data_IF_490075638403
#
_entry.id   IF_490075638403
#
_cell.length_a   1.000
_cell.length_b   1.000
_cell.length_c   1.000
_cell.angle_alpha   90.00
_cell.angle_beta   90.00
_cell.angle_gamma   90.00
#
_symmetry.space_group_name_H-M   'P 1'
#
loop_
_entity.id
_entity.type
_entity.pdbx_description
1 polymer ?
#
# COMPACT_ATOMS: atom_id res chain seq x y z
N UNK A 1 19.16 -7.57 -13.06
CA UNK A 1 18.62 -8.49 -13.79
C UNK A 1 16.85 -8.80 -13.15
N UNK A 2 15.73 -8.64 -13.89
CA UNK A 2 14.81 -8.78 -13.42
C UNK A 2 14.17 -10.69 -13.02
N UNK A 3 13.29 -10.55 -12.19
CA UNK A 3 12.71 -11.92 -11.62
C UNK A 3 11.21 -11.93 -11.91
N UNK A 4 10.80 -13.02 -12.39
CA UNK A 4 9.38 -13.15 -12.23
C UNK A 4 8.44 -13.57 -11.11
N UNK A 5 7.76 -12.74 -10.54
CA UNK A 5 7.20 -12.61 -9.15
C UNK A 5 5.49 -13.35 -9.60
N UNK A 6 5.09 -14.68 -9.03
CA UNK A 6 4.26 -14.65 -9.32
C UNK A 6 2.82 -14.36 -8.56
N UNK A 7 1.77 -14.53 -8.84
CA UNK A 7 0.88 -13.54 -8.13
C UNK A 7 0.60 -14.41 -6.61
N UNK A 8 0.13 -13.60 -5.69
CA UNK A 8 0.53 -14.56 -4.06
C UNK A 8 1.74 -14.34 -3.03
N UNK A 9 2.51 -14.05 -4.30
CA UNK A 9 4.03 -14.13 -3.48
C UNK A 9 3.94 -12.91 -2.60
N UNK A 10 4.62 -12.99 -1.62
CA UNK A 10 4.89 -12.56 -0.42
C UNK A 10 6.02 -11.71 -0.34
N UNK A 11 6.41 -10.24 -0.95
CA UNK A 11 7.92 -9.95 -0.87
C UNK A 11 7.91 -9.21 0.51
N UNK A 12 9.74 -9.22 1.10
CA UNK A 12 10.00 -8.27 2.45
C UNK A 12 11.14 -6.90 1.34
N UNK A 13 10.24 -5.91 1.61
CA UNK A 13 11.23 -4.72 1.35
C UNK A 13 11.77 -4.29 2.49
N UNK A 14 11.75 -4.16 3.94
CA UNK A 14 12.25 -3.47 4.70
C UNK A 14 13.51 -3.21 4.31
N UNK A 15 14.35 -3.70 4.02
CA UNK A 15 15.43 -3.53 4.12
C UNK A 15 16.01 -3.10 2.30
N UNK A 16 15.10 -2.66 1.58
CA UNK A 16 15.52 -2.63 -0.05
C UNK A 16 14.52 -2.26 -0.40
N UNK A 17 14.15 -1.70 -1.86
CA UNK A 17 13.67 -1.19 -2.78
C UNK A 17 13.29 -2.06 -3.74
N UNK A 18 11.71 -2.97 -3.73
CA UNK A 18 11.30 -3.41 -4.82
C UNK A 18 11.05 -2.53 -6.27
N UNK A 19 11.31 -2.63 -7.46
CA UNK A 19 10.78 -2.03 -8.69
C UNK A 19 10.33 -3.14 -9.37
N UNK A 20 9.03 -2.76 -9.37
CA UNK A 20 7.88 -3.74 -9.91
C UNK A 20 7.17 -2.84 -10.80
N UNK A 21 7.17 -4.16 -12.07
CA UNK A 21 6.79 -3.69 -13.48
C UNK A 21 5.95 -5.01 -13.52
N UNK A 22 4.46 -4.37 -14.17
CA UNK A 22 3.58 -5.27 -14.07
C UNK A 22 2.45 -5.29 -15.11
N UNK A 23 2.10 -6.05 -16.13
CA UNK A 23 1.80 -6.11 -17.39
C UNK A 23 -0.01 -5.18 -17.56
N UNK A 24 0.17 -4.23 -17.98
CA UNK A 24 -1.99 -3.92 -18.35
C UNK A 24 -2.12 -3.60 -19.68
N UNK A 25 -3.17 -3.45 -19.93
CA UNK A 25 -3.56 -2.77 -21.52
C UNK A 25 -2.61 -2.37 -21.86
N UNK A 26 -2.50 -2.51 -23.66
CA UNK A 26 -1.57 -1.83 -24.01
C UNK A 26 0.23 -1.74 -23.83
N UNK A 27 0.19 -2.60 -22.97
CA UNK A 27 1.59 -2.18 -22.49
C UNK A 27 2.26 -2.93 -20.92
N UNK A 28 3.13 -2.48 -20.35
CA UNK A 28 3.44 -2.36 -18.62
C UNK A 28 3.13 -1.17 -17.87
N UNK A 29 3.43 -1.28 -16.55
CA UNK A 29 3.56 -0.24 -16.03
C UNK A 29 4.57 -0.13 -14.57
N UNK A 30 4.96 0.71 -14.13
CA UNK A 30 6.00 0.35 -13.58
C UNK A 30 6.02 1.27 -12.19
N UNK A 31 6.29 0.81 -11.30
CA UNK A 31 6.26 1.56 -9.56
C UNK A 31 7.31 1.06 -8.64
N UNK A 32 7.66 2.04 -7.38
CA UNK A 32 8.27 1.41 -6.33
C UNK A 32 7.82 1.50 -5.30
N UNK A 33 8.13 0.02 -4.33
CA UNK A 33 7.98 -0.11 -3.34
C UNK A 33 8.88 -0.42 -2.16
N UNK A 34 8.61 0.00 -1.39
CA UNK A 34 9.47 0.01 -0.38
C UNK A 34 9.28 0.15 1.38
N UNK A 35 9.74 -0.42 2.07
CA UNK A 35 9.99 -0.35 3.94
C UNK A 35 8.90 -1.13 4.79
N UNK A 36 8.44 -2.13 3.95
CA UNK A 36 7.36 -3.24 4.43
C UNK A 36 7.39 -4.64 3.86
N UNK A 37 6.52 -5.22 4.13
CA UNK A 37 6.40 -6.70 3.80
C UNK A 37 4.82 -7.01 2.81
N UNK A 38 4.86 -7.65 1.81
CA UNK A 38 3.22 -7.30 1.39
C UNK A 38 3.40 -8.20 0.22
N UNK A 39 1.70 -8.69 0.10
CA UNK A 39 1.57 -9.83 -0.87
C UNK A 39 1.42 -8.64 -2.01
N UNK A 40 1.67 -9.59 -3.57
CA UNK A 40 1.28 -9.03 -5.09
C UNK A 40 0.38 -9.99 -5.64
N UNK A 41 -0.70 -9.24 -5.97
CA UNK A 41 -1.73 -9.89 -6.28
C UNK A 41 -2.33 -8.86 -7.73
N UNK A 42 -2.88 -10.11 -8.91
CA UNK A 42 -2.77 -9.35 -10.04
C UNK A 42 -3.88 -10.12 -10.72
N UNK A 43 -5.44 -9.59 -10.58
CA UNK A 43 -6.25 -10.51 -11.12
C UNK A 43 -6.32 -10.60 -12.59
N UNK A 44 -6.76 -11.87 -12.96
CA UNK A 44 -7.20 -11.67 -14.55
C UNK A 44 -7.75 -10.74 -15.01
N UNK A 45 -8.78 -10.79 -14.61
CA UNK A 45 -10.00 -9.46 -14.74
C UNK A 45 -10.24 -8.07 -14.05
N UNK A 46 -8.81 -8.23 -13.33
CA UNK A 46 -8.74 -6.51 -13.27
C UNK A 46 -8.47 -5.35 -13.52
N UNK A 47 -8.44 -5.58 -15.01
CA UNK A 47 -8.00 -4.90 -15.89
C UNK A 47 -6.49 -4.24 -15.44
N UNK A 48 -5.94 -4.70 -15.29
CA UNK A 48 -4.06 -4.28 -15.45
C UNK A 48 -3.78 -3.96 -13.51
N UNK A 49 -5.46 -4.23 -12.84
CA UNK A 49 -5.15 -3.16 -11.55
C UNK A 49 -4.16 -4.10 -10.47
N UNK A 50 -2.69 -3.34 -10.20
CA UNK A 50 -1.77 -4.53 -8.96
C UNK A 50 -2.33 -4.05 -7.76
N UNK A 51 -2.54 -5.39 -6.54
CA UNK A 51 -2.80 -4.52 -5.99
C UNK A 51 -1.85 -5.18 -4.10
N UNK A 52 -1.10 -4.32 -3.58
CA UNK A 52 -0.11 -4.42 -2.77
C UNK A 52 -1.52 -4.63 -1.08
N UNK A 53 -0.97 -5.87 -0.79
CA UNK A 53 -1.27 -6.40 0.32
C UNK A 53 -0.63 -6.26 1.34
N UNK A 54 -0.01 -4.95 2.51
CA UNK A 54 0.10 -5.13 3.23
C UNK A 54 0.06 -6.06 4.73
N UNK A 55 1.30 -7.03 4.76
CA UNK A 55 0.97 -7.68 5.88
C UNK A 55 1.99 -7.17 7.07
N UNK A 56 1.25 -7.97 8.09
CA UNK A 56 1.46 -7.28 9.82
C UNK A 56 0.46 -7.27 10.78
N UNK A 57 0.58 -7.34 11.84
CA UNK A 57 -0.68 -7.12 12.91
C UNK A 57 -0.38 -5.75 13.01
N UNK A 58 -1.30 -5.45 12.79
CA UNK A 58 -1.61 -3.95 13.74
C UNK A 58 -1.41 -4.18 15.35
N UNK A 59 -0.71 -2.81 15.66
CA UNK A 59 0.46 -2.31 17.19
C UNK A 59 -0.94 -2.37 17.85
N UNK A 60 -1.32 -3.27 18.89
CA UNK A 60 -1.79 -3.55 20.35
C UNK A 60 -1.88 -1.26 20.68
N UNK A 61 -3.19 -1.05 20.92
CA UNK A 61 -3.82 -0.11 21.80
C UNK A 61 -3.25 0.30 22.59
N UNK A 62 -2.30 0.02 23.38
CA UNK A 62 -1.53 0.37 24.83
C UNK A 62 -1.14 1.70 24.59
N UNK A 63 -1.36 2.51 26.09
CA UNK A 63 -0.70 3.44 26.46
C UNK A 63 0.40 3.39 27.02
N UNK A 64 1.48 4.14 26.87
CA UNK A 64 2.94 4.13 25.92
C UNK A 64 3.95 3.04 27.21
N UNK A 65 3.79 2.12 27.22
CA UNK A 65 4.97 1.28 27.55
C UNK A 65 5.98 1.04 26.38
N UNK A 66 7.42 1.35 26.72
CA UNK A 66 8.54 0.71 25.53
C UNK A 66 8.25 -0.53 25.23
N UNK A 67 7.41 -1.09 24.40
CA UNK A 67 8.10 -2.04 23.84
C UNK A 67 8.39 -1.72 22.40
N UNK A 68 9.99 -2.28 22.50
CA UNK A 68 10.64 -2.16 21.71
C UNK A 68 10.75 -3.56 21.23
N UNK A 69 9.84 -4.07 19.54
CA UNK A 69 10.46 -5.01 18.97
C UNK A 69 9.60 -5.34 17.56
N UNK A 70 9.14 -3.95 17.04
CA UNK A 70 9.01 -3.91 15.85
C UNK A 70 7.77 -2.91 15.01
N UNK A 71 8.80 -2.57 13.81
CA UNK A 71 8.33 -1.03 13.72
C UNK A 71 6.71 -1.43 13.29
N UNK A 72 5.57 -0.68 13.13
CA UNK A 72 4.47 -1.06 12.35
C UNK A 72 4.52 -1.35 11.26
N UNK A 73 3.91 -2.09 10.92
CA UNK A 73 3.39 -2.68 9.28
C UNK A 73 2.91 -1.34 8.44
N UNK A 74 4.25 -1.04 7.69
CA UNK A 74 4.16 -0.37 6.85
C UNK A 74 4.34 -0.31 5.36
N UNK A 75 4.24 0.44 4.02
CA UNK A 75 4.35 0.03 2.85
C UNK A 75 4.43 1.29 1.98
N UNK A 76 5.62 1.81 1.75
CA UNK A 76 6.05 2.85 0.80
C UNK A 76 5.57 2.75 -0.78
N UNK A 77 5.06 3.28 -1.69
CA UNK A 77 4.63 3.20 -2.64
C UNK A 77 5.11 4.70 -3.67
N UNK A 78 5.09 4.52 -4.55
CA UNK A 78 5.86 5.93 -5.48
C UNK A 78 5.69 5.11 -7.47
N UNK A 79 4.79 6.08 -7.79
CA UNK A 79 4.15 5.54 -9.11
C UNK A 79 4.18 6.80 -9.97
N UNK A 80 3.80 6.44 -11.33
CA UNK A 80 3.75 7.48 -12.50
C UNK A 80 2.07 7.29 -13.36
N UNK A 81 1.29 7.57 -12.62
CA UNK A 81 0.06 7.94 -13.37
C UNK A 81 -0.49 5.99 -13.13
N UNK A 82 0.02 4.97 -12.66
CA UNK A 82 -0.05 3.60 -12.90
C UNK A 82 -1.33 2.94 -11.66
N UNK A 83 -1.92 2.29 -12.51
CA UNK A 83 -2.83 1.27 -11.85
C UNK A 83 -2.52 0.41 -10.54
N UNK A 84 -2.48 1.17 -9.51
CA UNK A 84 -1.95 0.52 -8.04
C UNK A 84 -3.04 0.77 -7.36
N UNK A 85 -2.84 -0.14 -6.24
CA UNK A 85 -3.99 -0.16 -5.35
C UNK A 85 -2.98 -0.72 -3.96
N UNK A 86 -3.09 0.03 -2.59
CA UNK A 86 -2.42 -0.70 -1.38
C UNK A 86 -3.61 -0.94 -0.51
N UNK A 87 -4.16 -2.58 0.03
CA UNK A 87 -4.67 -2.74 1.16
C UNK A 87 -3.99 -3.29 2.42
N UNK A 88 -4.68 -2.11 3.36
CA UNK A 88 -4.55 -2.74 4.78
C UNK A 88 -5.10 -3.32 5.30
N UNK A 89 -5.82 -3.16 6.74
CA UNK A 89 -6.92 -4.16 7.23
C UNK A 89 -8.00 -2.95 7.27
N UNK A 90 -7.76 -1.91 7.54
CA UNK A 90 -9.14 -1.04 7.49
C UNK A 90 -9.75 0.15 6.25
N UNK A 91 -8.56 -0.39 5.47
CA UNK A 91 -8.73 0.76 4.34
C UNK A 91 -8.12 -0.05 2.71
N UNK A 92 -9.10 0.67 1.54
CA UNK A 92 -7.81 0.16 0.33
C UNK A 92 -7.94 1.17 0.04
N UNK A 93 -6.44 1.45 -0.35
CA UNK A 93 -5.98 3.12 -1.47
C UNK A 93 -5.44 3.22 -2.55
N UNK A 94 -6.27 3.26 -3.64
CA UNK A 94 -5.92 3.28 -5.13
C UNK A 94 -5.93 4.56 -5.27
N UNK A 95 -4.24 4.49 -5.99
CA UNK A 95 -3.61 5.54 -6.52
C UNK A 95 -3.72 6.29 -7.90
N UNK A 96 -3.32 7.72 -8.04
CA UNK A 96 -3.29 8.87 -9.22
C UNK A 96 -2.25 8.92 -9.42
N UNK A 97 -0.93 8.62 -9.83
CA UNK A 97 0.13 9.18 -9.79
C UNK A 97 0.50 9.25 -8.49
N UNK A 98 1.05 8.65 -7.49
CA UNK A 98 1.73 9.24 -6.14
C UNK A 98 2.57 8.66 -5.78
N UNK A 99 3.02 9.37 -4.80
CA UNK A 99 4.34 9.21 -3.51
C UNK A 99 3.25 9.12 -2.11
N UNK A 100 3.12 7.55 -1.78
CA UNK A 100 2.33 7.78 -0.63
C UNK A 100 2.84 6.57 0.29
N UNK A 101 2.66 6.58 1.59
CA UNK A 101 2.28 5.79 3.10
C UNK A 101 0.80 4.87 3.08
N UNK A 102 1.30 3.72 3.44
CA UNK A 102 0.09 2.72 3.93
C UNK A 102 0.78 2.29 5.20
N UNK A 103 0.35 2.62 6.35
CA UNK A 103 0.74 2.06 7.57
C UNK A 103 -0.48 1.47 8.47
N UNK A 104 -0.24 0.20 9.19
CA UNK A 104 -0.98 -0.26 10.11
C UNK A 104 -0.82 0.66 11.38
N UNK A 105 -2.11 1.34 12.41
CA UNK A 105 -1.79 1.89 13.24
C UNK A 105 -2.67 1.44 14.62
N UNK A 106 -2.68 1.49 15.82
CA UNK A 106 -3.65 0.88 16.62
C UNK A 106 -5.23 1.58 16.28
N UNK A 107 -5.13 2.84 16.04
CA UNK A 107 -6.61 3.61 15.85
C UNK A 107 -7.34 2.74 13.90
N UNK A 108 -6.34 2.03 13.33
CA UNK A 108 -6.55 1.65 11.96
C UNK A 108 -5.58 1.44 11.27
N UNK A 109 -6.00 2.02 9.51
CA UNK A 109 -5.13 1.86 8.82
C UNK A 109 -4.99 3.33 8.13
N UNK A 110 -3.61 3.97 8.25
CA UNK A 110 -3.52 5.23 7.49
C UNK A 110 -2.61 5.29 6.39
N UNK A 111 -3.43 5.90 5.73
CA UNK A 111 -2.64 6.84 4.21
C UNK A 111 -2.29 8.06 4.65
N UNK A 112 -1.02 8.31 4.60
CA UNK A 112 -0.20 9.28 4.06
C UNK A 112 -0.09 9.75 2.75
N UNK A 113 -0.17 11.03 2.09
CA UNK A 113 0.14 11.31 0.75
C UNK A 113 1.11 12.07 0.56
N UNK A 114 2.20 12.15 0.11
CA UNK A 114 3.59 12.91 -0.27
C UNK A 114 3.20 13.79 -1.38
N UNK A 115 2.98 12.86 -2.77
CA UNK A 115 2.55 13.48 -3.94
C UNK A 115 1.53 13.12 -4.18
N UNK A 116 0.82 13.93 -5.70
CA UNK A 116 -0.34 13.39 -6.21
C UNK A 116 -1.35 13.22 -5.50
N UNK A 117 -2.50 12.35 -5.64
CA UNK A 117 -3.60 11.91 -4.75
C UNK A 117 -4.16 10.45 -4.51
N UNK A 118 -4.83 10.26 -3.72
CA UNK A 118 -4.83 8.67 -3.55
C UNK A 118 -6.68 8.53 -2.87
N UNK A 119 -7.30 8.23 -3.44
CA UNK A 119 -8.47 7.47 -2.85
C UNK A 119 -8.77 6.41 -1.91
N UNK A 120 -8.46 6.95 -0.79
CA UNK A 120 -8.83 5.83 0.22
C UNK A 120 -10.33 5.22 0.32
N UNK A 121 -10.55 3.90 0.54
CA UNK A 121 -12.04 3.70 0.53
C UNK A 121 -11.56 2.98 2.42
N UNK A 122 -12.71 3.06 2.76
CA UNK A 122 -13.19 3.01 4.47
C UNK A 122 -13.28 1.57 4.13
N UNK A 123 -13.23 0.12 4.51
CA UNK A 123 -13.55 -0.68 4.42
C UNK A 123 -14.93 -1.36 5.20
N UNK A 124 -14.76 -1.05 6.54
CA UNK A 124 -15.71 -0.59 7.40
C UNK A 124 -17.09 0.06 7.21
N UNK A 125 -17.15 1.53 6.69
CA UNK A 125 -18.22 2.04 6.23
C UNK A 125 -18.74 2.34 5.12
N UNK A 126 -17.66 1.72 3.92
CA UNK A 126 -17.45 1.87 3.29
C UNK A 126 -17.71 3.06 2.02
N UNK A 127 -17.28 4.29 2.64
CA UNK A 127 -17.05 5.72 2.59
C UNK A 127 -15.96 5.39 1.67
N UNK A 128 -15.53 6.23 0.45
CA UNK A 128 -14.33 6.91 0.33
C UNK A 128 -14.03 8.55 0.51
N UNK A 129 -12.86 8.82 0.40
CA UNK A 129 -12.46 9.86 0.91
C UNK A 129 -11.38 10.02 -0.14
N UNK A 130 -11.12 11.18 -1.04
CA UNK A 130 -9.67 11.54 -1.63
C UNK A 130 -9.01 12.62 -0.65
N UNK A 131 -7.61 12.09 -0.63
CA UNK A 131 -6.84 12.41 -0.03
C UNK A 131 -6.12 13.03 -0.54
N UNK A 132 -5.28 14.33 -0.77
CA UNK A 132 -4.33 14.72 -1.82
C UNK A 132 -2.72 15.19 -1.22
N UNK A 133 -1.87 15.57 -1.60
CA UNK A 133 -0.25 15.75 -1.32
C UNK A 133 -0.43 16.72 0.33
N UNK A 134 0.34 16.52 1.30
CA UNK A 134 0.54 16.55 2.32
C UNK A 134 -0.52 16.22 3.27
N UNK A 135 -2.12 15.22 2.91
CA UNK A 135 -2.81 15.05 3.78
C UNK A 135 -2.65 13.69 3.92
N UNK A 136 -3.50 13.66 5.37
CA UNK A 136 -2.95 12.09 5.99
C UNK A 136 -5.10 11.95 6.10
N UNK A 137 -5.56 10.13 6.23
CA UNK A 137 -6.70 9.85 6.78
C UNK A 137 -6.27 8.47 6.98
N UNK A 138 -7.29 8.17 8.12
CA UNK A 138 -6.79 7.24 8.96
C UNK A 138 -8.59 6.53 9.09
N UNK A 139 -8.44 5.41 8.11
CA UNK A 139 -9.67 4.57 8.11
C UNK A 139 -10.05 3.38 9.56
N UNK A 140 -10.97 3.31 9.90
CA UNK A 140 -11.64 2.51 11.24
C UNK A 140 -12.46 1.40 11.06
#
# INVERSE_FOLDING_TARGET
DATAIAPGTVVDTRNGVLELTTAVAGGVQTARFWGGRFEIRQPRGGAGMTELVLRGAMPPCRKAARSSRGRAPRLWGSDSHGRFRTRGKSSVATVRGTKWLTEETCAGTRTRVVEGAVSVRNLRSRKTALVRAGGTYTAR
#
